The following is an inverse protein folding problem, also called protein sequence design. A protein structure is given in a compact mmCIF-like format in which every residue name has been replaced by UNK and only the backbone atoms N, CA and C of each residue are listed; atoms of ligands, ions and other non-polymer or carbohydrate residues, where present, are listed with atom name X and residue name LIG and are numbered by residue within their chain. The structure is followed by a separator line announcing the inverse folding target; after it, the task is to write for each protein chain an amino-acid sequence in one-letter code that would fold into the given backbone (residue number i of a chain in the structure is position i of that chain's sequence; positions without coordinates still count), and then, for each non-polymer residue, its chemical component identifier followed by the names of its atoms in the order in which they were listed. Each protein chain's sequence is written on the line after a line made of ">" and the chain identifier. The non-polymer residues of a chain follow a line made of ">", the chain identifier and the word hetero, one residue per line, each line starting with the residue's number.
data_IF_398959042646
#
_entry.id   IF_398959042646
#
_cell.length_a   1.000
_cell.length_b   1.000
_cell.length_c   1.000
_cell.angle_alpha   90.00
_cell.angle_beta   90.00
_cell.angle_gamma   90.00
#
_symmetry.space_group_name_H-M   'P 1'
#
loop_
_entity.id
_entity.type
_entity.pdbx_description
1 polymer ?
#
# COMPACT_ATOMS: atom_id res chain seq x y z
N UNK A 1 11.90 -12.86 -1.25
CA UNK A 1 11.02 -13.69 0.16
C UNK A 1 9.51 -13.36 0.43
N UNK A 2 9.01 -13.94 0.18
CA UNK A 2 7.50 -13.27 0.81
C UNK A 2 7.11 -12.90 1.69
N UNK A 3 7.11 -11.63 2.14
CA UNK A 3 6.86 -11.03 3.10
C UNK A 3 5.59 -10.90 3.76
N UNK A 4 4.93 -12.30 4.00
CA UNK A 4 3.70 -11.80 4.92
C UNK A 4 3.60 -11.31 5.86
N UNK A 5 2.86 -10.42 6.10
CA UNK A 5 2.93 -9.62 7.53
C UNK A 5 2.53 -10.79 8.32
N UNK A 6 3.45 -11.11 9.61
CA UNK A 6 3.28 -12.37 11.07
C UNK A 6 2.13 -11.38 11.38
N UNK A 7 0.91 -12.05 11.53
CA UNK A 7 -0.18 -12.16 12.00
C UNK A 7 0.02 -12.85 13.35
N UNK A 8 -0.37 -12.83 14.50
CA UNK A 8 -1.18 -13.49 15.71
C UNK A 8 -2.49 -12.66 16.50
N UNK A 9 -2.96 -13.81 16.96
CA UNK A 9 -4.39 -13.18 17.99
C UNK A 9 -3.81 -13.53 19.24
N UNK A 10 -4.73 -12.64 20.67
CA UNK A 10 -4.29 -12.42 21.50
C UNK A 10 -5.55 -12.32 22.06
N UNK A 11 -6.44 -12.72 23.14
CA UNK A 11 -7.74 -12.39 24.00
C UNK A 11 -7.10 -12.69 25.18
N UNK A 12 -7.75 -11.23 25.92
CA UNK A 12 -8.22 -11.02 27.02
C UNK A 12 -8.87 -10.63 27.76
N UNK A 13 -9.34 -11.76 29.07
CA UNK A 13 -11.06 -11.11 29.90
C UNK A 13 -10.61 -10.45 30.96
N UNK A 14 -11.28 -9.35 30.26
CA UNK A 14 -10.63 -7.76 31.36
C UNK A 14 -12.92 -7.46 31.88
N UNK A 15 -12.65 -6.47 32.82
CA UNK A 15 -13.68 -5.93 33.38
C UNK A 15 -14.28 -5.08 32.42
N UNK A 16 -15.61 -4.96 32.35
CA UNK A 16 -15.91 -3.51 31.89
C UNK A 16 -14.79 -2.46 32.69
N UNK A 17 -14.67 -1.56 31.86
CA UNK A 17 -13.77 -0.06 32.02
C UNK A 17 -13.13 0.35 30.50
N UNK A 18 -12.37 1.37 30.81
CA UNK A 18 -11.42 1.92 30.05
C UNK A 18 -10.23 1.49 30.19
N UNK A 19 -9.42 0.94 29.38
CA UNK A 19 -8.36 0.83 29.53
C UNK A 19 -7.26 1.62 28.29
N UNK A 20 -5.99 1.64 28.45
CA UNK A 20 -4.78 1.80 27.56
C UNK A 20 -4.31 -0.01 27.59
N UNK A 21 -4.06 -0.26 26.05
CA UNK A 21 -3.14 -1.07 25.31
C UNK A 21 -1.93 -0.42 25.18
N UNK A 22 -0.99 -1.11 25.59
CA UNK A 22 0.85 -0.63 25.42
C UNK A 22 0.88 -1.70 25.15
N UNK A 23 1.37 -1.68 23.59
CA UNK A 23 2.12 -2.71 22.91
C UNK A 23 3.66 -2.59 23.51
N UNK A 24 4.48 -3.44 23.38
CA UNK A 24 5.86 -3.25 23.22
C UNK A 24 6.39 -4.47 22.34
N UNK A 25 7.36 -4.05 21.58
CA UNK A 25 8.40 -5.02 20.95
C UNK A 25 9.55 -4.70 21.38
N UNK A 26 10.24 -5.96 21.40
CA UNK A 26 12.04 -6.06 21.61
C UNK A 26 12.55 -7.00 21.10
N UNK A 27 13.79 -6.46 20.63
CA UNK A 27 15.02 -7.50 20.23
C UNK A 27 15.23 -8.68 20.96
N UNK A 28 14.62 -9.68 20.64
CA UNK A 28 14.88 -10.94 21.71
C UNK A 28 16.48 -11.41 21.93
N UNK A 29 17.43 -10.69 21.01
CA UNK A 29 18.72 -10.88 21.22
C UNK A 29 19.33 -9.61 21.77
N UNK A 30 18.72 -8.67 22.01
CA UNK A 30 19.55 -7.33 22.68
C UNK A 30 18.06 -6.51 23.49
N UNK A 31 17.39 -6.89 24.40
CA UNK A 31 16.01 -6.37 25.09
C UNK A 31 16.10 -4.98 25.16
N UNK A 32 17.44 -4.48 24.65
CA UNK A 32 17.31 -2.90 24.92
C UNK A 32 16.96 -2.05 23.86
N UNK A 33 17.04 -2.69 22.76
CA UNK A 33 16.37 -2.45 21.52
C UNK A 33 14.71 -2.55 21.95
N UNK A 34 14.06 -1.41 21.88
CA UNK A 34 12.72 -2.13 22.36
C UNK A 34 11.30 -0.33 21.78
N UNK A 35 10.73 -1.01 21.44
CA UNK A 35 9.67 0.28 20.62
C UNK A 35 8.58 -0.14 21.51
N UNK A 36 7.28 0.88 21.13
CA UNK A 36 6.14 0.47 21.78
C UNK A 36 4.79 1.53 21.28
N UNK A 37 3.63 0.77 20.89
CA UNK A 37 2.67 1.53 20.32
C UNK A 37 1.59 1.83 21.99
N UNK A 38 0.44 2.51 21.66
CA UNK A 38 -0.41 2.23 22.75
C UNK A 38 -1.95 3.20 22.27
N UNK A 39 -2.75 2.35 22.59
CA UNK A 39 -4.47 2.74 22.60
C UNK A 39 -4.77 2.60 22.95
N UNK A 40 -6.10 3.52 23.28
CA UNK A 40 -6.69 3.06 24.25
C UNK A 40 -7.95 2.33 23.76
N UNK A 41 -8.89 1.63 24.63
CA UNK A 41 -9.88 0.55 24.46
C UNK A 41 -10.60 0.76 25.12
N UNK A 42 -11.95 0.63 25.45
CA UNK A 42 -13.01 0.65 26.30
C UNK A 42 -14.08 -0.77 26.18
N UNK A 43 -14.20 -1.34 27.10
CA UNK A 43 -14.62 -2.96 27.49
C UNK A 43 -16.36 -2.44 28.12
N UNK A 44 -17.54 -2.27 27.31
CA UNK A 44 -18.46 -2.19 27.46
C UNK A 44 -19.12 -3.13 28.15
N UNK A 45 -20.29 -2.86 28.42
CA UNK A 45 -21.76 -3.94 29.09
C UNK A 45 -22.37 -3.90 27.55
N UNK A 46 -22.70 -5.30 27.96
CA UNK A 46 -23.24 -5.60 26.25
C UNK A 46 -24.58 -5.39 26.67
N UNK A 47 -25.38 -5.08 25.14
CA UNK A 47 -26.46 -4.76 25.56
C UNK A 47 -27.73 -6.01 25.84
N UNK A 48 -28.74 -5.73 26.20
CA UNK A 48 -29.57 -6.07 26.62
C UNK A 48 -30.38 -7.10 25.33
N UNK A 49 -30.83 -6.75 24.48
CA UNK A 49 -31.33 -7.13 23.43
C UNK A 49 -30.51 -7.80 22.00
N UNK A 50 -30.40 -8.22 20.84
CA UNK A 50 -29.89 -8.87 19.83
C UNK A 50 -28.57 -7.68 19.65
N UNK A 51 -27.15 -8.10 19.69
CA UNK A 51 -25.95 -7.34 19.13
C UNK A 51 -25.47 -8.42 18.35
N UNK A 52 -24.30 -7.67 17.82
CA UNK A 52 -22.86 -8.01 16.74
C UNK A 52 -22.07 -8.04 17.63
N UNK A 53 -20.80 -8.57 17.34
CA UNK A 53 -19.28 -8.49 17.56
C UNK A 53 -19.01 -7.13 16.96
N UNK A 54 -17.80 -6.92 17.25
CA UNK A 54 -17.32 -6.38 15.88
C UNK A 54 -17.30 -6.95 14.89
N UNK A 55 -17.03 -6.31 13.60
CA UNK A 55 -17.14 -6.99 12.33
C UNK A 55 -15.96 -7.67 11.86
N UNK A 56 -15.17 -8.55 11.64
CA UNK A 56 -14.36 -8.91 10.93
C UNK A 56 -14.02 -9.29 9.72
N UNK A 57 -12.77 -8.61 8.85
CA UNK A 57 -12.67 -8.72 7.69
C UNK A 57 -11.73 -9.71 7.52
N UNK A 58 -11.43 -10.89 6.36
CA UNK A 58 -10.48 -12.08 7.16
C UNK A 58 -9.74 -12.17 5.73
N UNK A 59 -8.85 -12.62 6.01
CA UNK A 59 -8.12 -13.22 4.18
C UNK A 59 -8.68 -14.22 4.10
N UNK A 60 -8.75 -15.38 5.03
CA UNK A 60 -9.53 -16.61 5.13
C UNK A 60 -10.62 -17.08 5.72
N UNK A 61 -11.07 -17.69 5.27
CA UNK A 61 -12.23 -18.63 6.54
C UNK A 61 -12.26 -19.95 6.29
N UNK A 62 -11.75 -21.13 7.01
CA UNK A 62 -12.13 -22.44 6.54
C UNK A 62 -13.01 -23.18 7.72
N UNK A 63 -13.36 -24.67 7.15
CA UNK A 63 -13.14 -25.47 8.14
C UNK A 63 -12.24 -26.03 8.99
N UNK A 64 -12.05 -25.89 10.35
CA UNK A 64 -11.32 -26.27 11.13
C UNK A 64 -11.41 -27.23 12.92
N UNK A 65 -10.45 -28.25 12.86
CA UNK A 65 -10.91 -28.69 14.36
C UNK A 65 -9.50 -28.80 15.43
N UNK A 66 -8.96 -28.00 15.30
CA UNK A 66 -7.72 -27.37 16.20
C UNK A 66 -8.17 -25.90 16.72
N UNK A 67 -8.12 -26.45 17.95
CA UNK A 67 -8.42 -26.13 18.81
C UNK A 67 -7.65 -25.23 19.67
N UNK A 68 -6.24 -25.57 19.28
CA UNK A 68 -5.15 -25.13 19.84
C UNK A 68 -4.46 -24.11 18.97
N UNK A 69 -5.32 -23.80 17.49
CA UNK A 69 -4.96 -22.81 16.56
C UNK A 69 -5.61 -21.29 17.15
N UNK A 70 -4.40 -20.14 17.36
CA UNK A 70 -4.37 -18.97 17.87
C UNK A 70 -6.04 -18.41 16.93
N UNK A 71 -6.43 -18.61 16.20
CA UNK A 71 -7.10 -18.28 14.52
C UNK A 71 -8.59 -19.67 15.27
N UNK A 72 -8.62 -20.22 15.73
CA UNK A 72 -9.87 -21.26 15.80
C UNK A 72 -10.95 -20.68 16.28
N UNK A 73 -12.27 -20.21 15.88
CA UNK A 73 -13.16 -19.75 16.47
C UNK A 73 -14.40 -20.36 16.03
N UNK A 74 -15.26 -21.18 16.76
CA UNK A 74 -16.61 -21.97 16.04
C UNK A 74 -16.55 -22.76 15.14
N UNK A 75 -15.62 -24.01 15.24
CA UNK A 75 -14.92 -24.56 14.31
C UNK A 75 -14.94 -23.89 12.83
N UNK A 76 -13.77 -22.79 12.78
CA UNK A 76 -13.47 -22.61 12.23
C UNK A 76 -12.14 -22.13 12.49
N UNK A 77 -11.02 -22.41 11.33
CA UNK A 77 -9.97 -21.51 11.02
C UNK A 77 -10.48 -19.87 10.52
N UNK A 78 -10.29 -19.19 11.18
CA UNK A 78 -10.35 -17.22 11.21
C UNK A 78 -9.28 -16.42 10.53
N UNK A 79 -8.67 -16.72 10.06
CA UNK A 79 -7.71 -15.42 9.72
C UNK A 79 -7.76 -14.09 9.03
N UNK A 80 -7.58 -12.91 10.52
CA UNK A 80 -7.87 -11.73 10.05
C UNK A 80 -7.24 -11.15 8.88
N UNK A 81 -7.59 -10.21 8.17
CA UNK A 81 -6.88 -9.40 7.12
C UNK A 81 -6.43 -7.96 8.06
N UNK A 82 -5.68 -8.27 8.50
CA UNK A 82 -5.18 -6.33 9.36
C UNK A 82 -4.96 -5.25 8.34
N UNK A 83 -4.59 -5.61 7.63
CA UNK A 83 -3.90 -4.57 6.39
C UNK A 83 -5.82 -3.85 5.96
N UNK A 84 -6.98 -4.23 5.92
CA UNK A 84 -8.19 -4.55 5.54
C UNK A 84 -7.89 -4.01 3.79
N UNK A 85 -6.94 -4.32 3.36
CA UNK A 85 -6.58 -4.14 1.93
C UNK A 85 -7.48 -5.62 0.69
N UNK A 86 -8.47 -5.02 -0.04
CA UNK A 86 -8.63 -6.55 -0.78
C UNK A 86 -8.52 -5.59 -2.17
N UNK A 87 -8.17 -6.99 -3.21
CA UNK A 87 -8.05 -6.51 -4.50
C UNK A 87 -7.75 -7.95 -5.84
N UNK A 88 -7.73 -7.68 -6.79
CA UNK A 88 -7.44 -8.10 -7.72
C UNK A 88 -5.91 -9.42 -7.66
N UNK A 89 -5.27 -8.61 -7.17
CA UNK A 89 -3.93 -8.61 -7.31
C UNK A 89 -3.30 -9.52 -6.18
N UNK A 90 -3.82 -9.01 -5.03
CA UNK A 90 -3.81 -9.44 -3.85
C UNK A 90 -4.67 -11.14 -2.81
N UNK A 91 -6.09 -10.12 -2.77
CA UNK A 91 -6.84 -10.59 -1.80
C UNK A 91 -8.56 -10.48 -2.89
N UNK A 92 -9.10 -11.07 -3.97
CA UNK A 92 -9.88 -10.83 -4.54
C UNK A 92 -11.63 -11.11 -3.90
N UNK A 93 -11.39 -11.70 -3.02
CA UNK A 93 -12.62 -12.04 -2.19
C UNK A 93 -12.29 -11.54 -0.48
N UNK A 94 -13.23 -10.69 -0.21
CA UNK A 94 -13.30 -10.11 1.15
C UNK A 94 -14.06 -11.54 2.14
N UNK A 95 -13.65 -12.17 2.88
CA UNK A 95 -14.16 -12.89 3.43
C UNK A 95 -14.75 -12.03 5.05
N UNK A 96 -15.87 -12.70 5.90
CA UNK A 96 -15.90 -11.75 6.93
C UNK A 96 -16.98 -12.90 8.00
N UNK A 97 -16.19 -12.24 8.88
CA UNK A 97 -16.89 -12.86 10.38
C UNK A 97 -17.49 -11.88 11.81
N UNK A 98 -18.77 -12.49 12.03
CA UNK A 98 -19.30 -11.45 12.90
C UNK A 98 -20.16 -12.58 13.78
N UNK A 99 -20.11 -12.44 15.47
CA UNK A 99 -20.48 -13.43 16.13
C UNK A 99 -22.23 -12.29 16.29
N UNK A 100 -23.20 -13.17 16.34
CA UNK A 100 -24.39 -12.43 17.09
C UNK A 100 -25.08 -13.38 18.40
N UNK A 101 -25.65 -12.16 18.96
CA UNK A 101 -25.76 -12.79 20.41
C UNK A 101 -27.24 -12.18 20.69
N UNK A 102 -27.66 -12.68 21.61
CA UNK A 102 -28.89 -12.40 22.38
C UNK A 102 -30.02 -12.64 21.15
N UNK A 103 -30.12 -13.70 20.12
CA UNK A 103 -30.90 -13.69 19.13
C UNK A 103 -32.10 -14.84 19.99
N UNK A 104 -33.54 -14.65 19.22
CA UNK A 104 -34.72 -15.60 19.74
C UNK A 104 -34.69 -16.66 18.79
N UNK A 105 -34.55 -17.96 19.34
CA UNK A 105 -34.46 -19.54 19.11
C UNK A 105 -35.10 -19.58 17.50
N UNK A 106 -36.67 -18.82 18.19
CA UNK A 106 -37.69 -19.45 17.12
C UNK A 106 -37.81 -18.60 15.96
N UNK A 107 -37.45 -17.48 16.38
CA UNK A 107 -37.53 -16.39 15.14
C UNK A 107 -36.70 -16.46 13.93
N UNK A 108 -37.15 -15.78 12.98
CA UNK A 108 -36.18 -16.14 11.48
C UNK A 108 -35.64 -14.70 11.17
N UNK A 109 -34.51 -14.19 10.72
CA UNK A 109 -33.89 -12.74 10.99
C UNK A 109 -33.33 -13.12 9.10
N UNK A 110 -33.50 -11.36 8.80
CA UNK A 110 -32.60 -11.59 7.62
C UNK A 110 -31.32 -10.95 8.21
N UNK A 111 -30.38 -11.20 7.41
CA UNK A 111 -28.89 -10.88 7.72
C UNK A 111 -28.36 -10.15 6.38
N UNK A 112 -28.48 -8.89 5.90
CA UNK A 112 -27.85 -8.14 4.91
C UNK A 112 -26.67 -7.50 5.30
N UNK A 113 -25.84 -8.17 3.64
CA UNK A 113 -24.16 -7.50 3.89
C UNK A 113 -24.44 -6.38 2.99
N UNK A 114 -23.67 -5.32 2.46
CA UNK A 114 -23.53 -4.18 1.84
C UNK A 114 -22.58 -3.99 1.91
N UNK A 115 -22.12 -3.16 0.98
CA UNK A 115 -20.60 -1.95 0.45
C UNK A 115 -21.21 -1.25 -0.12
N UNK A 116 -21.01 -0.14 0.97
CA UNK A 116 -21.22 1.34 0.81
C UNK A 116 -20.10 1.88 0.79
N UNK A 117 -20.11 2.74 -0.53
CA UNK A 117 -19.12 4.17 -0.86
C UNK A 117 -19.07 5.41 -0.03
N UNK A 118 -18.29 6.32 -0.28
CA UNK A 118 -18.02 7.34 0.53
C UNK A 118 -18.96 8.16 0.42
N UNK A 119 -19.64 8.34 -0.96
CA UNK A 119 -21.05 8.86 -0.89
C UNK A 119 -22.05 8.46 0.04
N UNK A 120 -21.74 7.26 0.16
CA UNK A 120 -23.38 6.56 1.32
C UNK A 120 -23.86 5.84 0.28
N UNK A 121 -23.83 5.62 -1.01
CA UNK A 121 -24.20 4.61 -1.70
C UNK A 121 -23.91 3.39 -1.56
N UNK A 122 -25.01 2.36 -1.71
CA UNK A 122 -24.79 0.89 -1.84
C UNK A 122 -24.44 0.22 -2.92
N UNK A 123 -22.89 -0.28 -3.42
CA UNK A 123 -22.70 -0.79 -4.70
C UNK A 123 -22.54 -2.32 -4.46
N UNK A 124 -23.02 -2.98 -3.60
CA UNK A 124 -23.10 -4.07 -3.26
C UNK A 124 -24.20 -4.02 -2.05
N UNK A 125 -25.04 -5.48 -2.52
CA UNK A 125 -25.93 -5.71 -1.40
C UNK A 125 -26.03 -7.21 -1.85
N UNK A 126 -26.01 -8.30 -0.72
CA UNK A 126 -26.62 -9.58 -0.28
C UNK A 126 -27.44 -9.49 0.67
N UNK A 127 -28.27 -10.99 0.48
CA UNK A 127 -29.51 -11.03 1.92
C UNK A 127 -29.47 -12.89 1.86
N UNK A 128 -29.67 -12.66 3.13
CA UNK A 128 -30.03 -14.25 3.43
C UNK A 128 -30.97 -14.48 4.70
N UNK A 129 -31.98 -14.66 4.48
CA UNK A 129 -32.83 -15.07 5.47
C UNK A 129 -32.68 -16.53 6.22
N UNK A 130 -32.99 -16.11 7.52
CA UNK A 130 -32.41 -17.59 8.37
C UNK A 130 -33.05 -17.60 9.66
N UNK A 131 -33.21 -18.92 10.11
CA UNK A 131 -33.59 -19.12 11.24
C UNK A 131 -32.32 -19.75 12.24
N UNK A 132 -31.93 -18.79 13.38
CA UNK A 132 -30.26 -19.85 13.40
C UNK A 132 -30.83 -20.27 14.61
N UNK A 133 -31.94 -20.72 15.45
CA UNK A 133 -32.11 -22.00 16.39
C UNK A 133 -31.18 -21.92 17.37
N UNK A 134 -30.65 -20.66 17.62
CA UNK A 134 -29.83 -21.00 18.83
C UNK A 134 -29.64 -19.19 19.18
N UNK A 135 -29.72 -19.13 20.65
CA UNK A 135 -29.49 -17.54 21.17
C UNK A 135 -28.07 -16.81 21.01
N UNK A 136 -27.03 -17.60 20.89
CA UNK A 136 -25.66 -17.26 20.13
C UNK A 136 -25.31 -17.73 18.94
N UNK A 137 -25.08 -17.31 17.98
CA UNK A 137 -24.62 -17.96 16.05
C UNK A 137 -23.23 -17.19 15.66
N UNK A 138 -23.40 -16.96 14.81
CA UNK A 138 -22.33 -16.77 13.83
C UNK A 138 -22.83 -16.71 12.50
N UNK A 139 -22.57 -15.35 11.47
CA UNK A 139 -22.60 -15.05 10.08
C UNK A 139 -21.15 -15.19 9.47
N UNK A 140 -21.20 -16.11 8.63
CA UNK A 140 -19.77 -15.98 7.56
C UNK A 140 -20.13 -16.01 6.43
N UNK A 141 -19.40 -15.38 5.77
CA UNK A 141 -19.03 -15.23 3.70
C UNK A 141 -18.43 -14.76 3.29
N UNK A 142 -18.89 -14.52 2.05
CA UNK A 142 -17.26 -14.04 1.14
C UNK A 142 -18.36 -13.33 0.15
N UNK A 143 -17.60 -11.98 -0.51
CA UNK A 143 -17.78 -11.19 -1.32
C UNK A 143 -16.82 -10.88 -2.37
N UNK A 144 -17.08 -10.86 -3.48
CA UNK A 144 -16.01 -10.61 -4.69
C UNK A 144 -16.21 -9.14 -5.04
N UNK A 145 -14.56 -8.67 -4.58
CA UNK A 145 -14.12 -7.31 -4.92
C UNK A 145 -13.63 -6.63 -6.44
N UNK A 146 -13.62 -7.34 -6.99
CA UNK A 146 -12.92 -7.41 -8.44
C UNK A 146 -13.41 -6.64 -9.09
N UNK A 147 -14.45 -6.56 -9.24
CA UNK A 147 -16.12 -5.30 -9.85
C UNK A 147 -16.14 -4.08 -9.80
N UNK A 148 -14.85 -4.08 -8.12
CA UNK A 148 -15.40 -2.39 -7.40
C UNK A 148 -14.24 -1.35 -7.72
N UNK A 149 -14.28 -0.55 -7.98
CA UNK A 149 -13.42 0.50 -8.36
C UNK A 149 -13.10 0.67 -7.08
N UNK A 150 -11.04 1.09 -7.24
CA UNK A 150 -10.15 0.75 -6.38
C UNK A 150 -10.44 2.29 -5.05
N UNK A 151 -10.70 1.93 -3.69
CA UNK A 151 -11.12 3.05 -2.90
C UNK A 151 -11.34 2.84 -1.32
N UNK A 152 -11.44 3.36 -0.69
CA UNK A 152 -12.91 3.67 0.63
C UNK A 152 -14.29 2.87 0.32
N UNK A 153 -14.47 1.53 1.17
CA UNK A 153 -15.39 1.42 1.47
C UNK A 153 -15.74 1.22 3.15
N UNK A 154 -17.53 1.19 3.22
CA UNK A 154 -17.74 0.48 4.28
C UNK A 154 -18.83 -0.62 4.43
N UNK A 155 -18.56 -1.69 5.06
CA UNK A 155 -18.55 -3.22 4.89
C UNK A 155 -19.84 -3.09 6.07
N UNK A 156 -20.98 -3.48 5.90
CA UNK A 156 -21.94 -3.85 6.83
C UNK A 156 -22.78 -5.01 6.88
N UNK A 157 -22.35 -5.15 8.03
CA UNK A 157 -23.73 -6.63 8.12
C UNK A 157 -24.59 -6.26 9.03
N UNK A 158 -25.94 -6.15 8.68
CA UNK A 158 -27.31 -5.69 8.90
C UNK A 158 -27.98 -6.81 9.66
N UNK A 159 -28.55 -7.14 11.04
CA UNK A 159 -29.81 -8.23 11.44
C UNK A 159 -30.86 -7.29 11.57
N UNK A 160 -31.75 -7.85 10.36
CA UNK A 160 -32.97 -7.58 10.34
C UNK A 160 -34.11 -8.48 11.06
N UNK A 161 -35.29 -8.05 11.86
CA UNK A 161 -35.92 -8.81 12.27
C UNK A 161 -37.27 -9.19 10.82
N UNK A 162 -38.42 -10.01 11.44
CA UNK A 162 -39.63 -10.32 10.75
C UNK A 162 -39.95 -9.39 9.94
N UNK A 163 -39.94 -7.94 10.76
CA UNK A 163 -40.69 -6.95 10.03
C UNK A 163 -39.97 -5.98 9.26
N UNK A 164 -38.56 -6.62 9.04
CA UNK A 164 -37.80 -5.71 8.27
C UNK A 164 -36.95 -4.54 8.78
N UNK A 165 -37.18 -4.39 10.27
CA UNK A 165 -36.78 -3.76 11.25
C UNK A 165 -35.13 -4.32 11.55
N UNK A 166 -34.05 -3.16 11.65
CA UNK A 166 -32.84 -3.56 11.67
C UNK A 166 -32.87 -3.54 13.60
N UNK A 167 -32.31 -4.40 14.09
CA UNK A 167 -32.14 -4.84 15.52
C UNK A 167 -30.52 -5.03 15.95
N UNK A 168 -29.98 -5.35 14.79
CA UNK A 168 -28.38 -5.43 15.36
C UNK A 168 -27.45 -4.85 13.72
N UNK A 169 -26.40 -4.37 14.22
CA UNK A 169 -25.55 -3.78 12.77
C UNK A 169 -23.96 -4.00 13.68
N UNK A 170 -23.04 -4.39 12.46
CA UNK A 170 -21.49 -4.51 12.49
C UNK A 170 -21.33 -3.58 11.44
N UNK A 171 -19.96 -2.81 11.84
CA UNK A 171 -19.64 -2.56 10.12
C UNK A 171 -18.09 -2.38 10.75
N UNK A 172 -17.59 -2.52 9.46
CA UNK A 172 -15.92 -2.57 9.04
C UNK A 172 -15.58 -1.15 7.64
N UNK A 173 -14.80 -0.23 8.32
CA UNK A 173 -14.24 0.27 7.03
C UNK A 173 -13.04 0.10 6.77
N UNK A 174 -12.76 -0.43 5.03
CA UNK A 174 -11.89 -1.26 4.05
C UNK A 174 -11.57 -1.14 3.11
N UNK A 175 -10.75 -1.37 2.38
CA UNK A 175 -10.34 -0.89 1.04
C UNK A 175 -10.08 -1.65 -0.08
N UNK A 176 -10.42 -1.37 -1.51
CA UNK A 176 -10.49 -1.94 -2.69
C UNK A 176 -9.58 -1.34 -3.40
N UNK A 177 -8.61 -2.01 -3.47
CA UNK A 177 -7.66 -2.14 -5.02
C UNK A 177 -7.54 -3.05 -6.44
N UNK A 178 -7.99 -2.11 -7.41
CA UNK A 178 -8.55 -2.82 -8.41
C UNK A 178 -8.09 -2.38 -9.51
N UNK A 179 -6.65 -1.92 -9.51
CA UNK A 179 -5.61 -1.13 -10.69
C UNK A 179 -6.43 -1.24 -12.20
N UNK A 180 -6.93 -2.32 -12.54
CA UNK A 180 -7.60 -2.70 -13.75
C UNK A 180 -8.99 -2.09 -13.96
N UNK A 181 -9.61 -1.74 -12.71
CA UNK A 181 -10.77 -1.27 -13.34
C UNK A 181 -9.97 0.52 -13.07
N UNK A 182 -10.28 0.63 -14.21
CA UNK A 182 -10.33 2.39 -14.69
C UNK A 182 -11.79 3.36 -14.29
N UNK A 183 -11.44 3.64 -12.64
CA UNK A 183 -11.99 5.00 -12.07
C UNK A 183 -11.75 6.10 -13.22
N UNK A 184 -12.56 7.01 -13.71
CA UNK A 184 -12.04 8.39 -14.08
C UNK A 184 -11.24 9.02 -13.35
N UNK A 185 -11.31 8.67 -12.39
CA UNK A 185 -10.53 9.28 -11.34
C UNK A 185 -9.48 8.73 -10.43
N UNK A 186 -8.12 8.60 -10.67
CA UNK A 186 -7.07 8.63 -9.60
C UNK A 186 -6.43 9.32 -8.63
N UNK A 187 -7.55 10.16 -8.09
CA UNK A 187 -7.41 11.79 -7.74
C UNK A 187 -8.13 11.27 -6.04
N UNK A 188 -7.71 10.63 -5.53
CA UNK A 188 -8.20 10.71 -4.27
C UNK A 188 -7.10 10.57 -3.14
N UNK A 189 -6.24 11.67 -2.77
CA UNK A 189 -4.97 11.59 -1.71
C UNK A 189 -5.08 11.28 -0.79
N UNK A 190 -6.43 10.26 -0.24
CA UNK A 190 -6.86 9.69 1.06
C UNK A 190 -6.20 8.05 0.82
N UNK A 191 -6.25 7.43 -1.06
CA UNK A 191 -5.45 6.31 -0.83
C UNK A 191 -3.61 6.09 -0.85
N UNK A 192 -3.28 6.90 -1.58
CA UNK A 192 -1.83 7.18 -1.61
C UNK A 192 -1.47 7.53 0.24
N UNK A 193 -2.31 7.92 0.99
CA UNK A 193 -2.00 8.31 2.37
C UNK A 193 -2.14 7.25 2.90
N UNK A 194 -2.83 6.03 2.78
CA UNK A 194 -2.70 4.93 3.08
C UNK A 194 -1.68 4.58 2.72
N UNK A 195 -1.70 3.91 1.58
CA UNK A 195 -0.19 3.42 0.79
C UNK A 195 0.87 3.24 1.72
N UNK A 196 1.38 4.90 2.21
CA UNK A 196 1.95 5.57 3.00
C UNK A 196 1.97 5.19 4.71
N UNK A 197 0.81 4.60 5.10
CA UNK A 197 0.65 4.83 6.39
C UNK A 197 1.35 3.52 6.91
N UNK A 198 2.07 3.76 8.35
CA UNK A 198 3.07 3.10 8.88
C UNK A 198 4.16 3.04 8.16
N UNK A 199 4.90 3.92 7.15
CA UNK A 199 6.54 4.44 7.02
C UNK A 199 6.33 5.35 8.16
N UNK A 200 7.96 5.39 8.79
CA UNK A 200 8.17 6.25 9.41
C UNK A 200 8.70 7.39 8.40
N UNK A 201 8.81 8.74 9.51
CA UNK A 201 8.99 9.85 9.04
C UNK A 201 10.60 10.53 8.09
N UNK A 202 11.62 8.94 8.41
CA UNK A 202 12.86 8.86 7.91
C UNK A 202 12.69 8.10 6.16
N UNK A 203 11.25 7.03 6.11
CA UNK A 203 10.92 6.56 4.91
C UNK A 203 10.39 7.74 4.38
N UNK A 204 9.29 7.97 4.70
CA UNK A 204 8.89 9.39 3.77
C UNK A 204 9.99 10.33 3.48
N UNK A 205 10.76 10.55 4.01
CA UNK A 205 11.77 11.35 3.48
C UNK A 205 12.73 10.85 2.70
N UNK A 206 13.46 9.74 2.68
CA UNK A 206 13.92 9.33 1.77
C UNK A 206 13.61 8.73 0.43
N UNK A 207 11.74 8.64 0.44
CA UNK A 207 11.18 8.15 -0.55
C UNK A 207 10.88 9.76 -1.40
N UNK A 208 10.53 10.88 -0.89
CA UNK A 208 10.41 12.43 -1.52
C UNK A 208 11.85 12.72 -2.19
N UNK A 209 13.12 12.39 -1.56
CA UNK A 209 14.47 12.28 -1.85
C UNK A 209 14.67 11.79 -3.23
N UNK A 210 13.96 10.17 -3.04
CA UNK A 210 14.14 9.57 -4.74
C UNK A 210 13.24 10.17 -5.75
N UNK A 211 11.97 10.47 -4.99
CA UNK A 211 11.05 11.12 -6.33
C UNK A 211 11.70 12.46 -6.78
N UNK A 212 12.60 13.17 -5.70
CA UNK A 212 12.05 14.65 -6.54
C UNK A 212 12.85 14.67 -7.59
N UNK A 213 13.39 14.01 -9.10
CA UNK A 213 13.12 14.07 -10.21
C UNK A 213 11.88 14.24 -10.96
N UNK A 214 11.53 14.11 -10.07
CA UNK A 214 9.57 14.56 -10.63
C UNK A 214 9.02 16.17 -9.87
N UNK A 215 9.89 16.24 -8.70
CA UNK A 215 9.54 17.12 -8.30
C UNK A 215 9.81 18.74 -8.20
N UNK A 216 9.38 19.87 -8.36
CA UNK A 216 9.17 21.40 -8.64
C UNK A 216 10.64 22.18 -7.18
N UNK A 217 11.17 22.75 -7.51
CA UNK A 217 11.90 23.42 -6.58
C UNK A 217 10.69 23.94 -5.39
N UNK A 218 9.67 24.19 -5.67
CA UNK A 218 8.56 24.84 -4.76
C UNK A 218 8.66 23.63 -3.60
N UNK A 219 8.35 22.58 -4.50
CA UNK A 219 7.69 21.47 -3.81
C UNK A 219 8.87 20.79 -2.95
N UNK A 220 10.16 20.70 -3.43
CA UNK A 220 11.71 20.88 -2.65
C UNK A 220 11.22 21.42 -1.72
N UNK A 221 11.58 22.59 -1.66
CA UNK A 221 11.37 23.85 -0.77
C UNK A 221 9.89 23.59 -0.20
N UNK A 222 9.28 23.17 0.29
CA UNK A 222 7.69 23.27 0.92
C UNK A 222 7.78 21.97 1.89
N UNK A 223 8.79 20.85 1.36
CA UNK A 223 8.73 19.39 1.63
C UNK A 223 10.10 19.70 3.39
N UNK A 224 10.77 20.55 2.82
CA UNK A 224 11.78 20.71 3.46
C UNK A 224 11.72 21.31 4.87
N UNK A 225 10.32 21.57 4.66
CA UNK A 225 9.78 23.00 6.46
C UNK A 225 8.72 22.14 6.59
N UNK A 226 8.34 20.79 6.49
CA UNK A 226 7.85 19.95 7.12
C UNK A 226 8.47 19.46 8.18
N UNK A 227 7.68 19.29 9.20
CA UNK A 227 8.30 18.83 10.84
C UNK A 227 7.42 17.17 10.84
N UNK A 228 6.23 17.49 10.75
CA UNK A 228 5.27 16.12 11.12
C UNK A 228 5.55 15.43 10.40
N UNK A 229 5.28 14.13 10.70
CA UNK A 229 5.24 12.59 9.85
C UNK A 229 4.05 12.90 9.38
N UNK A 230 2.75 13.36 9.99
CA UNK A 230 1.70 12.93 9.47
C UNK A 230 1.61 14.01 8.20
N UNK A 231 2.13 15.19 8.12
CA UNK A 231 1.94 16.24 7.77
C UNK A 231 2.94 16.05 6.04
N UNK A 232 4.35 15.26 6.56
CA UNK A 232 4.71 14.65 5.53
C UNK A 232 3.78 13.57 4.75
N UNK A 233 3.45 12.77 5.05
CA UNK A 233 2.67 11.66 4.64
C UNK A 233 1.51 12.48 4.05
N UNK A 234 0.68 13.32 4.53
CA UNK A 234 -0.29 13.89 3.13
C UNK A 234 0.63 14.41 2.16
N UNK A 235 1.31 15.60 2.20
CA UNK A 235 2.42 16.04 1.55
C UNK A 235 2.65 15.06 0.14
N UNK A 236 3.15 13.79 0.33
CA UNK A 236 4.09 12.80 -0.14
C UNK A 236 2.86 12.00 -0.98
N UNK A 237 1.36 12.22 -0.26
CA UNK A 237 0.43 11.46 -1.02
C UNK A 237 -0.11 12.40 -1.82
N UNK A 238 -0.64 13.68 -1.72
CA UNK A 238 -0.66 14.51 -2.38
C UNK A 238 -0.02 14.39 -4.51
N UNK A 239 1.26 14.63 -3.43
CA UNK A 239 2.78 14.74 -4.77
C UNK A 239 2.38 13.47 -6.10
N UNK A 240 2.74 12.15 -5.08
CA UNK A 240 1.90 11.04 -6.08
C UNK A 240 0.84 11.09 -7.11
N UNK A 241 0.05 11.51 -6.01
CA UNK A 241 -1.14 12.02 -7.00
C UNK A 241 -1.45 12.76 -8.27
N UNK A 242 -0.74 13.87 -8.02
CA UNK A 242 0.02 14.93 -8.81
C UNK A 242 0.61 14.37 -10.19
N UNK A 243 1.40 13.56 -9.52
CA UNK A 243 2.51 12.79 -10.54
C UNK A 243 1.82 11.84 -11.88
N UNK A 244 0.41 10.89 -10.88
CA UNK A 244 -0.58 9.94 -11.43
C UNK A 244 -1.03 10.58 -12.84
N UNK A 245 -1.34 11.96 -12.62
CA UNK A 245 -2.25 12.79 -13.34
C UNK A 245 -1.48 13.12 -14.34
N UNK A 246 -0.04 13.03 -14.75
CA UNK A 246 0.88 14.27 -15.36
C UNK A 246 1.23 15.31 -15.23
N UNK A 247 0.31 16.20 -13.93
CA UNK A 247 1.33 16.93 -13.97
C UNK A 247 2.67 17.30 -13.05
N UNK A 248 3.31 16.31 -13.40
CA UNK A 248 4.73 15.94 -13.38
C UNK A 248 5.74 16.46 -15.02
N UNK A 249 6.52 17.25 -14.80
CA UNK A 249 7.80 17.41 -15.88
C UNK A 249 7.35 16.54 -16.64
N UNK A 250 7.83 15.56 -16.58
CA UNK A 250 8.12 14.07 -17.06
C UNK A 250 7.25 12.60 -17.19
N UNK A 251 5.87 13.38 -17.13
CA UNK A 251 4.81 12.92 -17.84
C UNK A 251 3.93 11.80 -16.84
N UNK A 252 2.87 11.19 -17.09
CA UNK A 252 2.39 10.74 -15.33
C UNK A 252 3.06 9.40 -15.69
N UNK A 253 3.59 8.59 -13.93
CA UNK A 253 4.19 7.04 -13.65
C UNK A 253 3.69 6.80 -12.36
N UNK A 254 3.10 5.62 -12.26
CA UNK A 254 2.75 5.51 -11.04
C UNK A 254 3.72 5.04 -9.90
N UNK A 255 3.41 5.57 -8.67
CA UNK A 255 4.25 4.97 -7.58
C UNK A 255 5.06 3.84 -7.36
N UNK A 256 4.33 3.20 -7.57
CA UNK A 256 4.73 1.85 -7.69
C UNK A 256 5.71 1.34 -8.54
N UNK A 257 5.73 1.82 -10.36
CA UNK A 257 6.24 2.00 -11.32
C UNK A 257 8.01 2.40 -11.20
N UNK A 258 7.79 3.60 -10.00
CA UNK A 258 8.51 4.29 -9.72
C UNK A 258 9.79 4.06 -9.02
N UNK A 259 9.07 3.53 -8.36
CA UNK A 259 9.87 2.98 -7.02
C UNK A 259 10.43 1.60 -7.55
N UNK A 260 9.87 0.64 -8.36
CA UNK A 260 10.48 -0.44 -9.00
C UNK A 260 11.49 -0.15 -9.60
N UNK A 261 12.10 0.93 -10.19
CA UNK A 261 12.59 1.50 -11.35
C UNK A 261 14.15 2.27 -10.21
N UNK A 262 13.57 2.62 -9.09
CA UNK A 262 14.57 3.21 -8.19
C UNK A 262 15.38 1.86 -7.59
N UNK A 263 14.45 0.77 -6.98
CA UNK A 263 15.11 -0.05 -6.41
C UNK A 263 16.10 -1.12 -7.57
N UNK A 264 15.65 -0.77 -9.06
CA UNK A 264 16.40 -1.62 -10.13
C UNK A 264 17.72 -1.20 -10.15
N UNK A 265 17.55 0.57 -10.09
CA UNK A 265 18.60 1.09 -10.05
C UNK A 265 19.76 1.11 -9.01
N UNK A 266 19.39 1.16 -7.67
CA UNK A 266 20.13 1.06 -6.50
C UNK A 266 20.93 -0.56 -6.53
N UNK A 267 20.51 -1.46 -7.29
CA UNK A 267 21.10 -3.33 -7.43
C UNK A 267 22.03 -2.58 -8.53
N UNK A 268 22.12 -2.17 -9.74
CA UNK A 268 22.56 -2.01 -11.13
C UNK A 268 23.80 -0.86 -10.98
N UNK A 269 23.57 0.11 -10.71
CA UNK A 269 24.10 1.24 -10.71
C UNK A 269 24.54 2.02 -9.18
N UNK A 270 25.10 1.18 -8.59
CA UNK A 270 25.53 1.96 -7.09
C UNK A 270 27.10 2.22 -7.18
N UNK A 271 27.63 3.08 -6.79
CA UNK A 271 29.13 3.66 -6.53
C UNK A 271 29.37 4.51 -5.83
N UNK A 272 31.08 4.16 -5.01
CA UNK A 272 31.41 5.14 -4.08
C UNK A 272 30.54 5.41 -3.04
N UNK A 273 29.91 4.29 -2.41
CA UNK A 273 28.91 4.70 -0.83
C UNK A 273 27.51 5.32 -1.55
N UNK A 274 27.56 5.64 -3.11
CA UNK A 274 26.12 6.45 -3.41
C UNK A 274 25.35 5.29 -3.83
N UNK A 275 23.85 5.16 -3.30
CA UNK A 275 22.93 4.38 -4.23
C UNK A 275 22.42 4.98 -5.41
N UNK A 276 22.50 3.88 -5.90
CA UNK A 276 22.46 3.63 -7.68
C UNK A 276 21.60 4.94 -8.02
N UNK A 277 20.02 5.57 -7.81
CA UNK A 277 19.30 6.30 -7.63
C UNK A 277 20.06 7.89 -7.68
N UNK A 278 21.09 7.60 -7.20
CA UNK A 278 21.66 9.24 -7.42
C UNK A 278 22.85 9.39 -8.66
N UNK A 279 23.23 8.13 -9.22
CA UNK A 279 23.95 8.25 -10.36
C UNK A 279 23.40 8.63 -11.21
N UNK A 280 23.95 9.17 -12.72
CA UNK A 280 23.64 9.85 -13.61
C UNK A 280 22.84 8.86 -14.40
N UNK A 281 23.42 7.62 -14.42
CA UNK A 281 22.81 6.19 -15.06
C UNK A 281 20.99 6.03 -14.36
N UNK A 282 21.16 6.00 -12.91
CA UNK A 282 20.33 5.56 -12.11
C UNK A 282 19.18 6.87 -12.74
N UNK A 283 19.25 8.35 -12.76
CA UNK A 283 18.47 9.46 -13.23
C UNK A 283 17.65 8.91 -14.08
N UNK A 284 18.63 8.75 -15.01
CA UNK A 284 18.14 8.45 -16.62
C UNK A 284 17.18 7.02 -17.04
N UNK A 285 17.83 6.32 -16.19
CA UNK A 285 16.75 5.13 -16.22
C UNK A 285 15.23 5.15 -15.72
N UNK A 286 15.67 6.17 -14.28
CA UNK A 286 14.09 5.93 -13.24
C UNK A 286 13.26 7.22 -14.23
N UNK A 287 13.27 8.48 -15.16
CA UNK A 287 12.78 9.20 -15.81
C UNK A 287 12.40 8.44 -16.80
N UNK A 288 13.22 7.68 -17.87
CA UNK A 288 12.75 7.53 -19.15
C UNK A 288 12.91 5.73 -19.35
N UNK A 289 12.72 5.01 -18.20
CA UNK A 289 12.89 3.54 -18.38
C UNK A 289 13.78 3.08 -18.56
N UNK A 290 14.30 1.58 -18.44
CA UNK A 290 15.42 1.00 -19.41
C UNK A 290 15.22 1.21 -20.89
N UNK A 291 16.66 1.24 -20.87
CA UNK A 291 17.02 1.70 -22.49
C UNK A 291 16.67 0.77 -23.69
N UNK A 292 16.47 0.70 -24.64
CA UNK A 292 16.20 -0.11 -25.73
C UNK A 292 17.89 -0.99 -26.33
N UNK A 293 18.41 -0.09 -26.07
CA UNK A 293 20.15 -0.84 -26.41
C UNK A 293 20.59 -0.06 -25.64
N UNK A 294 22.42 -1.11 -25.21
CA UNK A 294 22.86 -0.40 -24.60
C UNK A 294 24.38 -0.60 -24.84
N UNK A 295 25.25 0.21 -25.70
CA UNK A 295 26.88 -0.15 -26.44
C UNK A 295 27.54 0.29 -24.70
N UNK A 296 28.17 -0.86 -24.82
CA UNK A 296 29.42 -0.61 -23.64
C UNK A 296 30.80 -0.73 -24.43
N UNK A 297 31.28 0.54 -24.59
CA UNK A 297 33.12 0.53 -24.45
C UNK A 297 34.21 0.20 -23.96
N UNK A 298 34.60 -0.73 -23.39
CA UNK A 298 35.50 -0.81 -22.39
C UNK A 298 36.73 0.35 -22.34
N UNK A 299 37.90 -0.42 -21.76
CA UNK A 299 38.85 1.00 -21.40
C UNK A 299 40.16 0.20 -22.75
N UNK A 300 40.09 0.98 -23.43
CA UNK A 300 40.92 0.82 -24.54
C UNK A 300 42.22 1.75 -25.07
N UNK A 301 43.02 1.20 -24.77
CA UNK A 301 44.47 2.13 -24.96
C UNK A 301 44.36 3.40 -23.34
N UNK A 302 44.20 4.87 -24.30
CA UNK A 302 44.50 6.00 -23.42
C UNK A 302 42.73 6.55 -23.55
N UNK A 303 42.15 5.50 -23.80
CA UNK A 303 40.68 5.77 -23.75
C UNK A 303 39.81 5.74 -22.83
N UNK A 304 39.59 6.44 -21.99
CA UNK A 304 38.24 5.58 -20.81
C UNK A 304 37.32 5.10 -21.21
N UNK A 305 36.72 4.10 -20.42
CA UNK A 305 35.12 3.70 -20.76
C UNK A 305 34.23 4.05 -20.69
N UNK A 306 33.69 3.84 -21.58
CA UNK A 306 31.79 4.40 -21.82
C UNK A 306 30.72 3.70 -22.54
N UNK A 307 29.74 4.09 -22.20
CA UNK A 307 28.46 3.84 -22.37
C UNK A 307 27.66 4.59 -23.06
N UNK A 308 26.68 4.09 -24.20
CA UNK A 308 25.93 4.69 -24.93
C UNK A 308 24.15 3.87 -24.86
N UNK A 309 23.64 4.57 -24.19
CA UNK A 309 22.28 4.04 -23.91
C UNK A 309 21.72 4.79 -25.01
N UNK A 310 20.46 3.93 -25.92
CA UNK A 310 19.55 4.35 -26.80
C UNK A 310 18.07 4.29 -26.59
N UNK A 311 17.45 5.05 -26.54
CA UNK A 311 15.78 4.83 -26.62
C UNK A 311 15.11 5.54 -27.94
N UNK A 312 14.03 4.37 -28.59
CA UNK A 312 13.62 4.88 -29.61
C UNK A 312 12.65 5.70 -29.83
N UNK A 313 12.04 4.97 -29.01
CA UNK A 313 10.48 5.59 -28.28
C UNK A 313 10.32 6.79 -28.20
N UNK A 314 11.93 7.52 -27.36
CA UNK A 314 11.77 8.95 -27.39
C UNK A 314 12.08 9.89 -28.04
N UNK A 315 11.13 10.95 -28.32
CA UNK A 315 11.42 12.31 -29.64
C UNK A 315 12.12 11.26 -31.01
N UNK A 316 11.54 10.08 -31.32
CA UNK A 316 11.95 9.64 -32.68
C UNK A 316 13.47 9.46 -32.46
N UNK A 317 13.86 8.48 -31.45
CA UNK A 317 15.17 8.55 -30.95
C UNK A 317 15.82 9.51 -30.51
N UNK A 318 16.52 9.02 -28.95
CA UNK A 318 17.35 9.75 -28.46
C UNK A 318 18.61 8.96 -27.92
N UNK A 319 20.08 9.44 -27.23
CA UNK A 319 21.01 8.95 -26.84
C UNK A 319 21.40 9.47 -25.84
N UNK A 320 22.18 8.78 -24.93
CA UNK A 320 22.49 9.28 -23.51
C UNK A 320 24.23 8.78 -23.77
N UNK A 321 25.22 9.42 -23.47
CA UNK A 321 26.15 8.85 -23.71
C UNK A 321 27.02 9.07 -22.40
N UNK A 322 27.48 8.10 -21.80
CA UNK A 322 28.23 8.17 -20.30
C UNK A 322 29.53 7.74 -19.97
N UNK A 323 30.35 8.39 -19.43
CA UNK A 323 31.91 7.99 -19.22
C UNK A 323 32.07 7.88 -18.01
N UNK A 324 33.02 6.77 -17.56
CA UNK A 324 33.47 6.99 -15.88
C UNK A 324 35.01 7.20 -16.46
N UNK A 325 34.89 8.46 -15.84
CA UNK A 325 36.09 9.48 -15.79
C UNK A 325 36.89 9.29 -14.60
N UNK A 326 36.88 8.36 -13.98
CA UNK A 326 37.66 8.47 -12.93
C UNK A 326 38.22 7.12 -12.06
N UNK A 327 37.41 5.48 -12.78
CA UNK A 327 37.99 4.48 -12.66
C UNK A 327 37.38 3.85 -11.79
N UNK A 328 36.00 4.00 -11.04
CA UNK A 328 35.24 3.70 -9.99
C UNK A 328 33.92 3.29 -10.29
N UNK A 329 33.92 2.88 -11.37
CA UNK A 329 32.38 2.69 -11.76
C UNK A 329 31.49 3.46 -11.99
N UNK A 330 31.75 5.07 -11.74
CA UNK A 330 30.85 6.33 -11.99
C UNK A 330 30.86 6.70 -12.80
N UNK A 331 30.03 6.34 -14.00
CA UNK A 331 29.80 6.83 -15.46
C UNK A 331 28.74 7.96 -15.53
N UNK A 332 29.47 9.14 -15.70
CA UNK A 332 28.83 10.48 -15.34
C UNK A 332 28.15 10.79 -16.86
N UNK A 333 26.68 11.35 -17.14
CA UNK A 333 26.28 11.83 -18.20
C UNK A 333 27.51 12.80 -18.48
N UNK A 334 27.52 12.67 -20.42
CA UNK A 334 28.54 13.77 -20.70
C UNK A 334 28.01 14.14 -21.84
N UNK A 335 26.88 13.27 -22.71
CA UNK A 335 26.18 14.23 -23.73
C UNK A 335 24.87 13.36 -23.55
N UNK A 336 23.87 14.34 -24.59
CA UNK A 336 22.38 13.39 -24.38
C UNK A 336 21.89 14.50 -26.11
N UNK A 337 21.25 13.61 -26.72
CA UNK A 337 20.19 14.28 -27.68
C UNK A 337 18.54 14.81 -27.43
N UNK A 338 18.24 13.94 -26.17
CA UNK A 338 17.33 14.42 -25.65
C UNK A 338 16.93 15.92 -25.34
N UNK A 339 15.58 16.71 -25.62
CA UNK A 339 15.38 17.72 -24.90
C UNK A 339 15.25 18.35 -24.15
N UNK A 340 15.90 19.32 -23.38
CA UNK A 340 16.31 19.75 -21.88
C UNK A 340 17.19 18.79 -21.03
N UNK A 341 17.98 18.21 -21.53
CA UNK A 341 19.04 17.19 -20.75
C UNK A 341 20.38 18.01 -21.81
N UNK A 342 21.45 17.59 -20.77
CA UNK A 342 23.06 17.69 -21.00
C UNK A 342 23.42 17.70 -22.30
N UNK A 343 23.60 18.47 -23.22
CA UNK A 343 24.21 18.48 -24.80
C UNK A 343 25.58 19.40 -24.29
N UNK A 344 26.11 17.99 -25.14
CA UNK A 344 27.36 18.59 -25.19
C UNK A 344 28.50 17.95 -26.48
N UNK A 345 28.53 18.66 -27.55
CA UNK A 345 28.99 17.91 -28.68
C UNK A 345 30.02 17.68 -28.72
N UNK A 346 31.13 18.00 -27.71
CA UNK A 346 32.68 18.03 -28.03
C UNK A 346 33.08 16.73 -26.83
N UNK A 347 31.84 16.22 -26.14
CA UNK A 347 31.98 15.26 -25.22
C UNK A 347 33.42 14.01 -25.59
N UNK A 348 33.62 13.59 -27.03
CA UNK A 348 34.83 12.82 -27.10
C UNK A 348 36.11 13.12 -26.36
N UNK A 349 36.34 14.78 -26.15
CA UNK A 349 37.26 15.19 -25.81
C UNK A 349 37.51 14.43 -24.52
N UNK A 350 36.29 14.18 -23.52
CA UNK A 350 36.78 13.68 -22.16
C UNK A 350 36.86 11.99 -22.28
N UNK A 351 37.34 11.50 -23.75
CA UNK A 351 37.87 9.85 -23.47
C UNK A 351 39.15 9.87 -23.53
N UNK A 352 39.81 10.92 -23.51
CA UNK A 352 41.48 11.13 -23.57
C UNK A 352 41.87 11.28 -22.28
#
# INVERSE_FOLDING_TARGET
>A
TSRFPFVTQAGYAVPFGDYTLEVVANDSLAPSRRDSVSFNISANAYPAGAWCSDLELCSTIKSSQKRDDPFFKNSLEVVPNPTLVFGVTARPVVFHYVELYNLDPVKTYTVKQLIIDPDGEVIREASKTRNFGARDAIEVGTTNVTSIFSGRYQFHVLVLDDSSQEIAKAEKTFYVYNPHLQVPSLTDPVFQEMELAGLSEERLTEEFQQARYLATEGEIEAFAEIISEDEKRKFLAEFWVNVENGESRHGPISRADYLERVEKTNERYPSMGKKGWRSDRGRIYILYGPPDEIDRYPSAGESKPYEIWRYHSIESGVEFIYINRWGFGDYELVHSTKRDELRNEQWQSYLR
#
